data_IF_401586116118
#
_entry.id   IF_401586116118
#
_cell.length_a   1.000
_cell.length_b   1.000
_cell.length_c   1.000
_cell.angle_alpha   90.00
_cell.angle_beta   90.00
_cell.angle_gamma   90.00
#
_symmetry.space_group_name_H-M   'P 1'
#
loop_
_entity.id
_entity.type
_entity.pdbx_description
1 polymer ?
#
# COMPACT_ATOMS: atom_id res chain seq x y z
N UNK A 1 5.95 11.31 -6.10
CA UNK A 1 5.65 10.64 -4.93
C UNK A 1 5.77 9.28 -5.06
N UNK A 2 6.03 8.73 -4.35
CA UNK A 2 6.07 6.73 -3.68
C UNK A 2 5.22 6.33 -2.47
N UNK A 3 4.84 5.51 -3.02
CA UNK A 3 3.49 4.65 -1.85
C UNK A 3 4.83 3.64 -1.44
N UNK A 4 4.76 2.97 -0.30
CA UNK A 4 5.44 1.72 0.12
C UNK A 4 4.16 1.04 0.72
N UNK A 5 4.57 -0.11 -0.07
CA UNK A 5 3.28 -1.25 0.16
C UNK A 5 4.23 -2.23 0.33
N UNK A 6 5.79 -2.05 0.84
CA UNK A 6 6.91 -3.49 0.77
C UNK A 6 7.63 -3.45 2.46
N UNK A 7 7.28 -2.90 3.19
CA UNK A 7 7.69 -2.94 4.16
C UNK A 7 7.05 -3.90 5.04
N UNK A 8 8.19 -5.37 5.35
CA UNK A 8 7.43 -6.12 6.37
C UNK A 8 7.84 -6.04 8.25
N UNK A 9 8.65 -4.68 8.23
CA UNK A 9 8.93 -4.17 10.25
C UNK A 9 7.20 -4.35 10.52
N UNK A 10 7.16 -5.02 11.57
CA UNK A 10 6.20 -5.10 12.35
C UNK A 10 5.84 -4.21 13.20
N UNK A 11 6.76 -3.34 13.55
CA UNK A 11 5.98 -1.49 14.15
C UNK A 11 4.79 -0.26 12.65
N UNK A 12 5.50 -1.22 11.79
CA UNK A 12 4.67 -0.96 10.32
C UNK A 12 3.41 -1.89 9.96
N UNK A 13 3.64 -2.76 9.64
CA UNK A 13 2.81 -3.92 9.37
C UNK A 13 1.32 -4.15 10.97
N UNK A 14 2.33 -3.89 11.78
CA UNK A 14 1.18 -3.72 12.69
C UNK A 14 -0.41 -2.91 13.23
N UNK A 15 0.17 -1.84 12.07
CA UNK A 15 -1.20 -0.85 11.96
C UNK A 15 -1.32 -0.82 10.37
N UNK A 16 -1.51 -1.51 9.77
CA UNK A 16 -2.16 -1.86 8.30
C UNK A 16 -1.56 -1.09 7.21
N UNK A 17 0.05 -0.89 7.66
CA UNK A 17 0.80 -0.54 6.30
C UNK A 17 1.90 -1.25 5.84
N UNK A 18 2.64 -0.98 4.80
CA UNK A 18 3.64 -1.22 4.16
C UNK A 18 3.04 -2.61 3.59
N UNK A 19 3.71 -3.73 3.71
CA UNK A 19 3.49 -4.94 3.19
C UNK A 19 1.81 -5.05 3.79
N UNK A 20 1.71 -4.56 5.01
CA UNK A 20 0.53 -5.40 5.60
C UNK A 20 -0.81 -4.73 5.49
N UNK A 21 -0.45 -3.80 3.97
CA UNK A 21 -1.92 -3.40 3.43
C UNK A 21 -2.34 -4.53 2.56
N UNK A 22 -1.55 -5.39 1.90
CA UNK A 22 -1.96 -6.19 0.99
C UNK A 22 -2.48 -7.53 1.62
N UNK A 23 -2.56 -7.36 2.90
CA UNK A 23 -3.92 -8.29 3.25
C UNK A 23 -5.17 -8.05 3.05
N UNK A 24 -5.33 -6.27 2.94
CA UNK A 24 -6.83 -6.17 2.64
C UNK A 24 -6.85 -5.68 0.87
N UNK A 25 -6.85 -6.24 0.15
CA UNK A 25 -6.84 -6.02 -1.67
C UNK A 25 -7.89 -5.25 -1.55
N UNK A 26 -9.44 -4.80 -0.89
CA UNK A 26 -10.60 -4.03 -0.93
C UNK A 26 -10.03 -2.58 -0.72
N UNK A 27 -9.44 -2.87 0.98
CA UNK A 27 -9.37 -1.35 1.16
C UNK A 27 -8.42 -0.63 0.40
N UNK A 28 -7.25 -1.85 -0.21
CA UNK A 28 -6.10 -1.18 -1.31
C UNK A 28 -7.00 -0.36 -2.20
N UNK A 29 -7.91 -1.50 -2.98
CA UNK A 29 -8.61 -0.63 -4.01
C UNK A 29 -9.14 0.47 -3.79
N UNK A 30 -9.71 0.70 -3.09
CA UNK A 30 -10.64 1.99 -2.32
C UNK A 30 -9.19 3.29 -2.19
N UNK A 31 -8.42 2.52 -1.49
CA UNK A 31 -7.15 3.73 -1.50
C UNK A 31 -6.88 4.25 -2.63
N UNK A 32 -6.37 3.34 -3.81
CA UNK A 32 -6.17 3.92 -4.88
C UNK A 32 -6.79 4.61 -5.89
N UNK A 33 -8.51 4.39 -5.83
CA UNK A 33 -8.46 5.19 -6.63
C UNK A 33 -8.83 6.83 -6.23
N UNK A 34 -9.00 6.51 -4.64
CA UNK A 34 -8.87 8.05 -3.79
C UNK A 34 -7.53 8.94 -4.11
N UNK A 35 -6.51 8.02 -4.28
CA UNK A 35 -5.13 9.07 -4.61
C UNK A 35 -5.00 9.16 -5.82
N UNK A 36 -5.56 8.48 -6.83
CA UNK A 36 -4.69 8.66 -8.31
C UNK A 36 -6.35 9.46 -8.95
N UNK A 37 -7.65 9.79 -8.18
CA UNK A 37 -8.58 10.65 -8.70
C UNK A 37 -7.79 12.06 -8.52
N UNK A 38 -6.87 12.01 -7.39
CA UNK A 38 -6.50 13.47 -6.47
C UNK A 38 -5.25 14.07 -7.05
N UNK A 39 -4.15 12.98 -7.48
CA UNK A 39 -2.70 13.58 -7.65
C UNK A 39 -2.63 13.97 -8.63
N UNK A 40 -1.93 15.04 -9.32
CA UNK A 40 -1.69 15.45 -10.29
C UNK A 40 0.21 15.46 -10.34
N UNK A 41 0.72 14.75 -9.69
CA UNK A 41 2.21 14.37 -9.98
C UNK A 41 2.82 12.84 -10.43
N UNK A 42 3.36 12.60 -11.07
CA UNK A 42 4.43 11.57 -10.84
C UNK A 42 4.23 10.68 -9.94
N UNK A 43 3.05 9.46 -9.67
CA UNK A 43 3.46 8.60 -8.99
C UNK A 43 4.34 7.01 -8.71
N UNK A 44 4.69 6.46 -8.18
CA UNK A 44 5.47 4.93 -8.09
C UNK A 44 5.12 4.43 -6.86
N UNK A 45 4.32 2.86 -7.16
CA UNK A 45 4.14 2.03 -6.20
C UNK A 45 5.22 1.25 -5.82
N UNK A 46 5.86 0.71 -4.54
CA UNK A 46 6.66 -0.14 -4.64
C UNK A 46 7.03 -1.30 -3.35
N UNK A 47 6.28 -2.57 -3.87
CA UNK A 47 5.05 -3.49 -3.47
C UNK A 47 6.49 -4.73 -3.31
N UNK A 48 5.35 -5.64 -2.58
CA UNK A 48 6.20 -7.37 -2.87
C UNK A 48 4.99 -7.77 -3.67
N UNK A 49 4.94 -8.95 -3.98
CA UNK A 49 4.28 -9.98 -4.48
C UNK A 49 2.96 -10.26 -3.96
N UNK A 50 3.37 -10.39 -2.06
CA UNK A 50 1.92 -10.58 -1.41
C UNK A 50 2.42 -10.46 -0.06
N UNK A 51 1.71 -11.14 1.09
CA UNK A 51 2.15 -11.73 2.25
C UNK A 51 1.46 -12.60 2.44
N UNK A 52 2.00 -13.44 3.46
CA UNK A 52 1.58 -15.10 4.03
C UNK A 52 0.10 -14.86 4.34
N UNK A 53 -0.79 -16.04 4.18
CA UNK A 53 -2.35 -15.92 5.04
C UNK A 53 -1.43 -16.55 6.51
#
# INVERSE_FOLDING_TARGET
VNLNLGCPSRTVTSKGKGAGFLANPEALDSFFQEVFEKIRIKLSVKTRVGVDK
#
